data_IF_239050376157
#
_entry.id   IF_239050376157
#
_cell.length_a   1.000
_cell.length_b   1.000
_cell.length_c   1.000
_cell.angle_alpha   90.00
_cell.angle_beta   90.00
_cell.angle_gamma   90.00
#
_symmetry.space_group_name_H-M   'P 1'
#
loop_
_entity.id
_entity.type
_entity.pdbx_description
1 polymer ?
#
# COMPACT_ATOMS: atom_id res chain seq x y z
N UNK A 1 0.18 38.47 73.44
CA UNK A 1 -0.40 37.40 72.61
C UNK A 1 0.48 36.06 72.39
N UNK A 2 0.60 35.03 73.32
CA UNK A 2 1.28 33.80 73.69
C UNK A 2 1.40 32.48 73.14
N UNK A 3 1.01 32.78 71.77
CA UNK A 3 2.07 31.13 71.21
C UNK A 3 3.18 32.24 70.19
N UNK A 4 4.21 32.10 70.17
CA UNK A 4 5.41 32.31 69.61
C UNK A 4 5.36 31.93 68.04
N UNK A 5 4.55 32.19 66.94
CA UNK A 5 4.85 31.46 65.79
C UNK A 5 4.68 32.86 65.06
N UNK A 6 5.76 32.59 64.07
CA UNK A 6 6.39 33.42 62.71
C UNK A 6 5.22 33.66 61.88
N UNK A 7 4.44 34.85 61.56
CA UNK A 7 3.59 34.65 60.63
C UNK A 7 4.37 35.01 58.95
N UNK A 8 3.88 33.72 58.26
CA UNK A 8 4.59 33.70 57.09
C UNK A 8 3.34 34.54 56.42
N UNK A 9 4.01 36.03 55.31
CA UNK A 9 3.34 36.60 54.89
C UNK A 9 2.14 35.74 53.21
N UNK A 10 1.47 36.03 53.52
CA UNK A 10 0.80 35.38 52.19
C UNK A 10 0.39 36.64 51.19
N UNK A 11 1.30 36.74 49.65
CA UNK A 11 0.75 37.99 49.04
C UNK A 11 -0.31 37.46 48.20
N UNK A 12 -0.70 38.50 48.23
CA UNK A 12 -2.19 38.48 46.69
C UNK A 12 -1.37 38.12 45.84
N UNK A 13 -2.15 36.78 44.88
CA UNK A 13 -1.43 36.58 43.63
C UNK A 13 -1.89 34.91 43.15
N UNK A 14 -2.22 34.06 44.32
CA UNK A 14 -2.50 32.80 44.04
C UNK A 14 -3.87 32.65 43.79
N UNK A 15 -4.48 33.03 42.73
CA UNK A 15 -5.26 32.83 41.91
C UNK A 15 -5.09 30.86 41.47
N UNK A 16 -5.61 29.99 41.90
CA UNK A 16 -6.25 28.80 41.62
C UNK A 16 -6.13 28.51 40.42
N UNK A 17 -5.47 28.49 39.18
CA UNK A 17 -5.15 28.58 37.67
C UNK A 17 -5.10 26.78 37.80
N UNK A 18 -5.96 25.99 36.81
CA UNK A 18 -6.31 24.75 36.35
C UNK A 18 -4.31 23.84 36.43
N UNK A 19 -5.19 22.52 37.22
CA UNK A 19 -4.20 21.53 37.05
C UNK A 19 -4.03 21.34 35.84
N UNK A 20 -2.63 21.36 35.47
CA UNK A 20 -2.41 20.39 33.86
C UNK A 20 -0.30 21.01 33.08
N UNK A 21 -0.21 21.73 34.03
CA UNK A 21 1.01 21.72 33.85
C UNK A 21 2.42 22.26 34.46
N UNK A 22 3.78 22.45 34.20
CA UNK A 22 5.07 21.93 35.14
C UNK A 22 5.28 23.22 34.96
N UNK A 23 5.90 23.78 35.98
CA UNK A 23 7.08 25.00 36.33
C UNK A 23 8.67 24.45 36.41
N UNK A 24 9.42 24.48 35.39
CA UNK A 24 11.03 24.22 35.17
C UNK A 24 11.58 25.58 35.54
N UNK A 25 12.34 25.62 36.29
CA UNK A 25 13.40 26.59 36.26
C UNK A 25 13.91 27.30 35.03
N UNK A 26 13.81 28.54 34.51
CA UNK A 26 14.60 29.02 33.33
C UNK A 26 16.47 28.39 32.94
N UNK A 27 17.04 28.18 34.22
CA UNK A 27 18.46 27.65 33.88
C UNK A 27 18.43 26.18 33.79
N UNK A 28 17.08 25.47 34.17
CA UNK A 28 16.97 24.15 34.04
C UNK A 28 16.45 23.66 32.73
N UNK A 29 15.79 24.34 32.05
CA UNK A 29 15.71 24.22 30.64
C UNK A 29 16.48 24.65 29.57
N UNK A 30 17.58 25.72 30.09
CA UNK A 30 18.58 25.95 29.26
C UNK A 30 19.77 25.16 29.36
N UNK A 31 19.97 24.32 30.87
CA UNK A 31 20.73 22.84 30.92
C UNK A 31 20.43 21.95 29.80
N UNK A 32 18.98 21.54 29.53
CA UNK A 32 18.52 20.89 29.19
C UNK A 32 18.05 20.89 27.60
N UNK A 33 18.93 21.70 26.81
CA UNK A 33 19.15 21.63 25.73
C UNK A 33 17.41 22.04 24.90
N UNK A 34 16.58 22.15 25.83
CA UNK A 34 15.44 22.40 25.30
C UNK A 34 15.24 23.73 23.63
N UNK A 35 14.44 23.18 23.03
CA UNK A 35 14.26 23.73 21.83
C UNK A 35 12.96 23.67 21.07
N UNK A 36 12.58 25.15 21.07
CA UNK A 36 10.98 25.07 20.49
C UNK A 36 10.90 25.16 18.92
N UNK A 37 9.95 24.82 18.78
CA UNK A 37 9.27 25.55 17.22
C UNK A 37 7.69 26.15 16.83
N UNK A 38 7.60 27.02 16.02
CA UNK A 38 6.48 27.53 16.10
C UNK A 38 5.83 26.41 15.55
N UNK A 39 3.89 26.19 15.63
CA UNK A 39 3.33 25.45 15.02
C UNK A 39 2.34 26.82 14.37
N UNK A 40 2.90 26.14 12.75
CA UNK A 40 2.32 26.96 11.84
C UNK A 40 1.62 26.32 10.59
N UNK A 41 0.87 26.82 10.15
CA UNK A 41 -0.10 26.27 8.59
C UNK A 41 0.98 26.04 7.26
N UNK A 42 1.20 24.62 7.09
CA UNK A 42 2.03 24.56 5.95
C UNK A 42 1.42 23.46 5.34
N UNK A 43 1.56 23.73 3.81
CA UNK A 43 1.45 22.89 2.74
C UNK A 43 2.15 21.48 3.06
N UNK A 44 1.48 20.43 3.33
CA UNK A 44 2.10 19.08 3.68
C UNK A 44 2.04 18.13 2.20
N UNK A 45 3.01 17.99 1.95
CA UNK A 45 3.27 17.25 0.53
C UNK A 45 2.60 15.40 1.30
N UNK A 46 1.49 15.36 1.06
CA UNK A 46 1.18 14.10 1.53
C UNK A 46 1.85 13.18 0.38
N UNK A 47 2.33 12.19 0.74
CA UNK A 47 3.01 10.62 -0.29
C UNK A 47 2.33 9.40 0.01
N UNK A 48 1.97 9.00 -0.85
CA UNK A 48 1.48 7.79 -0.86
C UNK A 48 2.53 6.88 -1.22
N UNK A 49 2.86 5.85 -0.07
CA UNK A 49 3.80 5.16 -0.48
C UNK A 49 3.80 3.75 -1.00
N UNK A 50 4.26 3.49 -2.36
CA UNK A 50 3.22 1.89 -2.57
C UNK A 50 4.71 0.79 -2.97
N UNK A 51 4.38 -0.26 -3.07
CA UNK A 51 5.32 -0.86 -3.79
C UNK A 51 4.98 -1.68 -5.07
N UNK A 52 5.70 -1.39 -6.56
CA UNK A 52 5.36 -2.39 -7.33
C UNK A 52 6.25 -2.65 -8.29
N UNK A 53 5.94 -3.43 -9.43
CA UNK A 53 6.55 -4.31 -10.36
C UNK A 53 6.72 -3.39 -11.69
N UNK A 54 7.97 -3.18 -12.40
CA UNK A 54 8.11 -2.74 -13.24
C UNK A 54 7.52 -4.24 -14.30
N UNK A 55 6.33 -3.59 -16.00
CA UNK A 55 5.77 -4.50 -16.61
C UNK A 55 5.87 -3.43 -17.86
N UNK A 56 5.54 -4.77 -19.07
CA UNK A 56 5.93 -4.42 -20.71
C UNK A 56 4.66 -3.58 -20.66
N UNK A 57 4.88 -2.30 -21.67
CA UNK A 57 3.86 -1.79 -22.03
C UNK A 57 3.13 -2.98 -23.12
N UNK A 58 1.57 -3.00 -22.72
CA UNK A 58 1.11 -3.78 -23.73
C UNK A 58 0.24 -3.81 -24.72
N UNK A 59 0.37 -2.38 -24.91
CA UNK A 59 0.10 -1.50 -26.35
C UNK A 59 1.34 -1.64 -27.08
N UNK A 60 2.29 -1.71 -26.76
CA UNK A 60 3.31 -1.91 -27.49
C UNK A 60 4.18 -3.66 -27.32
N UNK A 61 3.15 -4.33 -26.91
CA UNK A 61 3.60 -5.80 -27.65
C UNK A 61 3.12 -6.09 -28.59
N UNK A 62 4.15 -6.84 -29.39
CA UNK A 62 3.49 -7.65 -30.68
C UNK A 62 4.32 -9.18 -30.72
N UNK A 63 2.73 -9.59 -31.33
CA UNK A 63 3.14 -11.02 -31.50
C UNK A 63 2.98 -11.47 -32.86
N UNK A 64 4.48 -12.26 -32.91
CA UNK A 64 4.47 -12.65 -34.38
C UNK A 64 3.86 -14.00 -34.76
N UNK A 65 2.89 -14.57 -35.51
CA UNK A 65 2.30 -15.28 -35.34
C UNK A 65 1.44 -15.83 -37.13
N UNK A 66 2.18 -17.05 -37.44
CA UNK A 66 2.04 -17.53 -39.13
C UNK A 66 0.26 -16.87 -39.26
N UNK A 67 -0.02 -16.80 -40.72
CA UNK A 67 -1.80 -17.13 -40.40
C UNK A 67 -1.81 -18.52 -41.40
N UNK A 68 -0.48 -19.47 -41.50
CA UNK A 68 -1.00 -20.96 -42.07
C UNK A 68 0.39 -21.50 -41.73
N UNK A 69 0.33 -22.71 -42.21
CA UNK A 69 0.92 -23.97 -41.56
C UNK A 69 2.43 -23.90 -42.61
N UNK A 70 3.66 -23.72 -41.84
CA UNK A 70 4.61 -24.31 -42.67
C UNK A 70 5.98 -24.76 -41.55
N UNK A 71 7.08 -25.25 -42.17
CA UNK A 71 8.50 -25.13 -41.39
C UNK A 71 9.42 -24.28 -41.33
N UNK A 72 9.81 -23.74 -40.65
CA UNK A 72 10.94 -22.90 -40.57
C UNK A 72 12.50 -23.57 -41.18
N UNK A 73 12.52 -22.75 -42.30
CA UNK A 73 13.94 -23.28 -42.68
C UNK A 73 15.36 -22.58 -42.20
N UNK A 74 14.96 -21.12 -42.40
CA UNK A 74 16.33 -20.53 -41.57
C UNK A 74 16.04 -19.64 -40.38
N UNK A 75 16.75 -19.63 -39.72
CA UNK A 75 16.35 -18.52 -38.43
C UNK A 75 17.54 -17.71 -38.65
N UNK A 76 16.88 -15.71 -38.20
CA UNK A 76 17.57 -14.79 -38.43
C UNK A 76 18.25 -14.52 -37.05
N UNK A 77 17.02 -14.09 -36.40
CA UNK A 77 16.75 -14.02 -34.77
C UNK A 77 16.68 -14.86 -33.84
N UNK A 78 17.85 -15.73 -33.09
CA UNK A 78 17.98 -16.81 -32.68
C UNK A 78 18.34 -17.01 -31.04
N UNK A 79 17.87 -15.66 -30.82
CA UNK A 79 18.39 -15.62 -29.25
C UNK A 79 17.06 -14.76 -28.56
N UNK A 80 16.61 -14.72 -27.31
CA UNK A 80 15.40 -13.70 -26.44
C UNK A 80 16.82 -12.87 -26.32
N UNK A 81 15.94 -11.65 -25.52
CA UNK A 81 16.40 -10.25 -25.52
C UNK A 81 17.50 -9.55 -26.54
N UNK A 82 17.25 -10.33 -27.71
CA UNK A 82 17.69 -9.76 -28.90
C UNK A 82 17.11 -8.03 -29.74
N UNK A 83 17.54 -7.36 -29.89
CA UNK A 83 16.84 -6.25 -30.68
C UNK A 83 16.43 -6.20 -31.84
N UNK A 84 15.29 -6.01 -31.84
CA UNK A 84 14.98 -6.05 -33.79
C UNK A 84 14.56 -4.56 -34.00
N UNK A 85 14.99 -4.45 -35.51
CA UNK A 85 14.30 -3.16 -36.28
C UNK A 85 12.99 -3.55 -37.12
N UNK A 86 12.54 -2.83 -37.09
CA UNK A 86 10.94 -2.52 -38.14
C UNK A 86 11.07 -2.94 -39.42
N UNK A 87 10.64 -4.29 -39.70
CA UNK A 87 10.98 -4.95 -41.03
C UNK A 87 11.99 -6.09 -41.03
N UNK A 88 13.17 -6.23 -40.12
CA UNK A 88 14.20 -6.86 -40.13
C UNK A 88 13.62 -8.30 -40.41
N UNK A 89 14.66 -8.96 -40.69
CA UNK A 89 14.45 -10.73 -41.31
C UNK A 89 14.29 -11.37 -40.05
N UNK A 90 13.32 -12.03 -39.74
CA UNK A 90 13.26 -13.09 -38.18
C UNK A 90 13.85 -14.45 -38.50
N UNK A 91 12.71 -14.82 -39.43
CA UNK A 91 13.20 -16.51 -39.93
C UNK A 91 12.39 -16.42 -41.73
N UNK A 92 13.06 -17.45 -42.20
CA UNK A 92 12.50 -18.01 -43.61
C UNK A 92 11.83 -19.02 -43.32
N UNK A 93 10.27 -19.20 -43.65
CA UNK A 93 9.56 -20.24 -43.61
C UNK A 93 9.31 -20.84 -45.14
N UNK A 94 9.33 -22.45 -45.02
CA UNK A 94 8.46 -22.90 -46.42
C UNK A 94 6.98 -23.57 -45.86
N UNK A 95 6.26 -23.21 -47.23
CA UNK A 95 4.59 -23.97 -46.94
C UNK A 95 4.23 -24.49 -47.83
N UNK A 96 3.67 -25.43 -48.23
CA UNK A 96 3.41 -26.10 -49.51
C UNK A 96 1.90 -25.58 -49.80
N UNK A 97 1.51 -25.16 -49.12
CA UNK A 97 -0.04 -24.70 -49.45
C UNK A 97 0.60 -23.06 -50.26
N UNK A 98 0.99 -22.84 -49.60
CA UNK A 98 1.80 -21.23 -50.09
C UNK A 98 2.46 -21.09 -51.30
N UNK A 99 2.98 -22.19 -51.72
CA UNK A 99 3.68 -22.19 -52.97
C UNK A 99 2.45 -22.72 -53.77
N UNK A 100 1.95 -23.57 -53.57
CA UNK A 100 0.37 -23.68 -54.46
C UNK A 100 -0.39 -22.78 -54.80
N UNK A 101 -0.73 -21.96 -53.29
CA UNK A 101 -1.24 -20.43 -54.40
C UNK A 101 -0.66 -19.43 -55.13
N UNK A 102 0.52 -19.47 -54.90
CA UNK A 102 1.39 -18.65 -55.43
C UNK A 102 1.57 -19.14 -57.01
N UNK A 103 1.63 -20.28 -57.63
CA UNK A 103 1.64 -21.30 -58.64
C UNK A 103 0.35 -20.50 -59.25
N UNK A 104 -0.55 -20.94 -58.21
CA UNK A 104 -2.13 -21.12 -58.98
C UNK A 104 -2.19 -19.18 -59.64
N UNK A 105 -1.90 -18.49 -58.51
CA UNK A 105 -2.01 -16.50 -58.98
C UNK A 105 -1.40 -16.38 -60.26
N UNK A 106 0.13 -16.95 -59.94
CA UNK A 106 0.72 -16.80 -61.32
C UNK A 106 0.49 -17.21 -62.37
N UNK A 107 0.05 -18.38 -62.67
CA UNK A 107 -0.65 -18.73 -63.83
C UNK A 107 -1.67 -18.27 -64.00
N UNK A 108 -2.58 -17.72 -63.22
CA UNK A 108 -3.91 -16.83 -63.32
C UNK A 108 -3.68 -15.50 -63.54
N UNK A 109 -2.53 -14.84 -63.41
CA UNK A 109 -2.35 -13.71 -63.64
C UNK A 109 -1.73 -13.67 -65.17
N UNK A 110 -0.58 -14.25 -65.28
CA UNK A 110 -0.28 -14.35 -67.05
C UNK A 110 -1.02 -14.83 -67.71
N UNK A 111 -1.87 -15.81 -68.05
CA UNK A 111 -3.15 -15.91 -68.44
C UNK A 111 -4.08 -15.21 -68.89
N UNK A 112 -4.31 -13.74 -67.69
CA UNK A 112 -5.47 -12.56 -68.01
C UNK A 112 -4.22 -12.02 -68.93
N UNK A 113 -2.64 -11.73 -68.59
CA UNK A 113 -2.09 -10.82 -69.53
C UNK A 113 -2.01 -11.50 -71.10
N UNK A 114 -2.26 -12.36 -71.23
CA UNK A 114 -2.04 -13.30 -72.74
C UNK A 114 -3.65 -13.05 -73.41
N UNK A 115 -4.53 -12.94 -72.72
CA UNK A 115 -6.04 -13.16 -73.10
C UNK A 115 -6.51 -11.40 -73.95
N UNK A 116 -5.68 -10.77 -74.24
CA UNK A 116 -5.78 -9.54 -75.22
C UNK A 116 -7.12 -9.59 -76.15
N UNK A 117 -7.45 -10.78 -76.93
CA UNK A 117 -8.59 -10.99 -77.90
C UNK A 117 -9.50 -12.13 -77.85
N UNK A 118 -9.67 -12.69 -76.19
CA UNK A 118 -10.19 -13.49 -75.88
C UNK A 118 -11.86 -12.99 -75.73
N UNK A 119 -13.06 -14.45 -75.64
CA UNK A 119 -14.10 -13.60 -74.47
C UNK A 119 -14.29 -13.55 -73.66
N UNK A 120 -15.69 -12.20 -73.81
CA UNK A 120 -15.38 -12.07 -72.15
C UNK A 120 -15.76 -12.58 -71.35
N UNK A 121 -16.26 -14.00 -71.66
CA UNK A 121 -16.70 -15.10 -70.59
C UNK A 121 -15.41 -15.81 -69.46
N UNK A 122 -14.58 -15.96 -70.97
CA UNK A 122 -13.02 -16.67 -70.49
C UNK A 122 -12.38 -15.13 -69.58
N UNK A 123 -12.22 -14.12 -70.44
CA UNK A 123 -11.37 -13.00 -69.44
C UNK A 123 -12.14 -12.94 -67.96
N UNK A 124 -13.38 -12.82 -67.51
CA UNK A 124 -14.38 -13.25 -66.28
C UNK A 124 -13.91 -14.42 -65.38
N UNK A 125 -13.75 -15.83 -66.48
CA UNK A 125 -13.36 -16.50 -65.60
C UNK A 125 -11.99 -16.69 -64.83
N UNK A 126 -11.02 -16.48 -66.00
CA UNK A 126 -9.25 -16.19 -65.07
C UNK A 126 -9.50 -15.38 -64.19
N UNK A 127 -10.07 -13.86 -64.51
CA UNK A 127 -10.42 -12.96 -63.41
C UNK A 127 -10.93 -13.37 -61.94
N UNK A 128 -11.65 -14.06 -61.59
CA UNK A 128 -12.43 -14.85 -60.54
C UNK A 128 -11.37 -15.43 -59.96
N UNK A 129 -10.22 -16.28 -60.83
CA UNK A 129 -9.50 -17.24 -60.50
C UNK A 129 -7.96 -16.36 -59.44
N UNK A 130 -8.16 -15.80 -60.23
CA UNK A 130 -6.64 -14.32 -59.77
C UNK A 130 -7.24 -14.12 -58.86
N UNK A 131 -8.33 -13.35 -58.52
CA UNK A 131 -8.92 -12.76 -57.88
C UNK A 131 -9.05 -13.39 -56.21
N UNK A 132 -9.57 -14.65 -56.63
CA UNK A 132 -9.38 -15.57 -55.27
C UNK A 132 -7.87 -16.03 -54.60
N UNK A 133 -6.93 -16.54 -55.80
CA UNK A 133 -5.75 -16.85 -55.14
C UNK A 133 -5.10 -15.37 -54.46
N UNK A 134 -5.56 -14.31 -55.47
CA UNK A 134 -4.70 -13.26 -54.52
C UNK A 134 -5.43 -13.12 -53.39
N UNK A 135 -6.18 -13.05 -53.15
CA UNK A 135 -7.30 -13.09 -51.52
C UNK A 135 -6.57 -13.76 -50.55
N UNK A 136 -6.14 -15.38 -51.06
CA UNK A 136 -5.59 -15.91 -50.23
C UNK A 136 -3.99 -15.62 -50.01
N UNK A 137 -3.57 -15.47 -50.72
CA UNK A 137 -1.95 -14.65 -50.47
C UNK A 137 -1.80 -13.38 -49.63
N UNK A 138 -3.10 -12.36 -49.73
CA UNK A 138 -3.05 -11.37 -48.68
C UNK A 138 -3.61 -11.91 -47.87
N UNK A 139 -4.39 -12.84 -47.39
CA UNK A 139 -4.86 -13.30 -46.02
C UNK A 139 -3.83 -13.76 -45.44
N UNK A 140 -2.26 -13.98 -45.80
CA UNK A 140 -1.32 -15.20 -45.45
C UNK A 140 -0.38 -13.64 -45.48
N UNK A 141 -0.47 -12.35 -45.58
CA UNK A 141 0.17 -10.95 -45.62
C UNK A 141 1.29 -11.74 -46.13
N UNK A 142 0.96 -12.11 -47.59
CA UNK A 142 2.10 -11.80 -48.32
C UNK A 142 2.59 -10.44 -48.71
N UNK A 143 3.47 -9.64 -48.92
CA UNK A 143 3.74 -8.08 -49.29
C UNK A 143 3.47 -8.20 -50.85
N UNK A 144 2.96 -7.01 -51.17
CA UNK A 144 2.20 -6.45 -52.38
C UNK A 144 3.23 -6.63 -53.33
N UNK A 145 4.80 -6.28 -52.80
CA UNK A 145 6.09 -6.36 -53.74
C UNK A 145 5.70 -7.91 -54.08
N UNK A 146 5.80 -8.66 -53.57
CA UNK A 146 5.88 -10.18 -54.04
C UNK A 146 4.68 -10.54 -54.89
N UNK A 147 3.53 -9.67 -54.11
CA UNK A 147 2.10 -10.50 -55.36
C UNK A 147 2.50 -9.49 -56.90
N UNK A 148 2.94 -8.38 -56.59
CA UNK A 148 3.47 -7.47 -57.72
C UNK A 148 4.37 -8.31 -58.77
N UNK A 149 5.69 -8.91 -58.49
CA UNK A 149 7.04 -9.86 -59.23
C UNK A 149 6.03 -11.57 -59.43
N UNK A 150 4.79 -12.04 -59.30
CA UNK A 150 4.19 -13.11 -58.98
C UNK A 150 3.74 -12.90 -60.71
N UNK A 151 2.65 -11.44 -60.78
CA UNK A 151 1.81 -11.26 -61.53
C UNK A 151 2.71 -10.51 -62.36
N UNK A 152 3.82 -10.13 -62.73
CA UNK A 152 4.64 -9.76 -63.67
C UNK A 152 5.43 -10.91 -63.94
N UNK A 153 5.15 -12.59 -63.71
CA UNK A 153 6.24 -13.14 -64.55
C UNK A 153 6.80 -13.51 -63.33
N UNK A 154 7.55 -12.88 -62.53
CA UNK A 154 8.18 -13.78 -61.28
C UNK A 154 7.90 -14.95 -60.86
N UNK A 155 8.83 -16.07 -60.73
CA UNK A 155 9.14 -17.39 -60.45
C UNK A 155 8.25 -17.54 -58.50
N UNK A 156 7.19 -18.10 -58.56
CA UNK A 156 7.05 -18.21 -57.07
C UNK A 156 7.99 -18.85 -56.44
N UNK A 157 8.10 -18.29 -54.90
CA UNK A 157 9.39 -19.05 -54.08
C UNK A 157 9.01 -19.88 -53.06
N UNK A 158 9.80 -20.77 -53.12
CA UNK A 158 9.95 -22.17 -51.82
C UNK A 158 10.25 -21.17 -50.57
N UNK A 159 10.40 -20.13 -50.22
CA UNK A 159 10.25 -20.06 -49.17
C UNK A 159 9.70 -18.57 -48.98
N UNK A 160 9.29 -17.93 -47.73
CA UNK A 160 8.66 -16.89 -47.53
C UNK A 160 9.53 -15.98 -46.13
N UNK A 161 10.07 -14.98 -47.08
CA UNK A 161 10.72 -13.81 -45.56
C UNK A 161 10.05 -13.77 -44.59
N UNK A 162 9.49 -13.79 -43.40
CA UNK A 162 9.25 -13.35 -42.14
C UNK A 162 10.12 -11.96 -41.60
N UNK A 163 9.20 -11.17 -41.30
CA UNK A 163 9.75 -9.63 -40.92
C UNK A 163 9.25 -9.16 -39.73
N UNK A 164 9.96 -8.18 -38.55
CA UNK A 164 9.24 -8.04 -37.74
C UNK A 164 8.64 -6.46 -37.90
N UNK A 165 7.12 -6.90 -37.77
CA UNK A 165 5.66 -5.98 -37.49
C UNK A 165 6.50 -4.60 -36.66
N UNK A 166 7.18 -4.64 -36.12
CA UNK A 166 7.38 -3.56 -35.17
C UNK A 166 9.24 -3.51 -34.59
N UNK A 167 9.62 -2.43 -34.37
CA UNK A 167 10.78 -2.92 -33.86
C UNK A 167 10.48 -2.95 -31.86
N UNK A 168 11.72 -3.20 -31.32
CA UNK A 168 11.80 -3.72 -30.19
C UNK A 168 12.83 -5.11 -29.66
N UNK A 169 12.21 -5.48 -28.73
CA UNK A 169 13.60 -6.54 -27.46
C UNK A 169 12.62 -7.45 -28.12
N UNK A 170 13.28 -9.04 -28.00
CA UNK A 170 12.49 -10.09 -28.47
C UNK A 170 12.24 -10.71 -27.09
N UNK A 171 11.39 -10.76 -26.07
CA UNK A 171 10.97 -11.55 -25.12
C UNK A 171 11.04 -12.61 -25.04
N UNK A 172 10.10 -13.11 -25.91
CA UNK A 172 9.86 -14.95 -26.16
C UNK A 172 10.27 -15.02 -27.56
N UNK A 173 10.85 -16.24 -27.41
CA UNK A 173 11.39 -16.69 -28.94
C UNK A 173 10.81 -18.42 -28.52
N UNK A 174 9.54 -18.91 -29.53
CA UNK A 174 9.04 -20.53 -29.33
C UNK A 174 9.86 -20.93 -30.96
N UNK A 175 10.16 -20.15 -31.79
CA UNK A 175 10.54 -20.40 -33.28
C UNK A 175 11.83 -21.18 -32.95
N UNK A 176 12.20 -22.38 -33.42
CA UNK A 176 13.26 -23.65 -33.95
C UNK A 176 13.28 -23.83 -35.10
N UNK A 177 14.62 -23.74 -35.58
CA UNK A 177 15.03 -23.87 -36.86
C UNK A 177 14.44 -25.37 -36.95
N UNK A 178 13.84 -25.82 -38.30
CA UNK A 178 13.34 -27.56 -38.57
C UNK A 178 12.10 -27.42 -38.36
N UNK A 179 11.76 -26.25 -37.58
CA UNK A 179 10.31 -26.68 -36.63
C UNK A 179 9.30 -26.71 -37.60
N UNK A 180 7.75 -27.39 -37.21
CA UNK A 180 6.90 -27.26 -38.34
C UNK A 180 5.68 -26.02 -37.22
N UNK A 181 5.17 -24.94 -37.96
CA UNK A 181 4.46 -24.40 -36.92
C UNK A 181 3.38 -24.45 -37.67
N UNK A 182 2.22 -24.18 -37.07
CA UNK A 182 0.63 -23.87 -36.88
C UNK A 182 0.53 -22.71 -36.90
N UNK A 183 -1.06 -22.40 -37.94
CA UNK A 183 -1.68 -20.82 -38.45
C UNK A 183 -2.26 -20.39 -36.40
N UNK A 184 -1.44 -19.73 -36.01
CA UNK A 184 -2.08 -18.87 -35.28
C UNK A 184 -0.71 -19.13 -33.68
N UNK A 185 -0.07 -20.19 -34.10
CA UNK A 185 1.56 -20.45 -33.44
C UNK A 185 1.90 -19.05 -33.11
N UNK A 186 2.25 -18.54 -31.51
CA UNK A 186 3.12 -17.69 -31.89
C UNK A 186 4.39 -18.28 -31.57
N UNK A 187 5.57 -17.71 -32.35
CA UNK A 187 6.83 -17.63 -32.73
C UNK A 187 7.37 -16.78 -32.43
N UNK A 188 7.46 -16.09 -32.27
CA UNK A 188 8.09 -14.34 -31.34
C UNK A 188 6.94 -13.33 -30.36
N UNK A 189 7.34 -12.83 -29.22
CA UNK A 189 7.03 -12.06 -28.93
C UNK A 189 7.80 -10.79 -28.91
N UNK A 190 7.84 -9.77 -29.33
CA UNK A 190 8.30 -8.76 -29.33
C UNK A 190 8.07 -7.36 -28.62
N UNK A 191 8.66 -6.55 -27.82
CA UNK A 191 8.13 -5.64 -27.17
C UNK A 191 9.05 -4.43 -27.62
N UNK A 192 8.92 -3.29 -27.62
CA UNK A 192 9.37 -1.93 -27.52
C UNK A 192 9.32 -1.24 -25.81
N UNK A 193 10.54 -1.38 -25.55
CA UNK A 193 10.73 -1.02 -24.59
C UNK A 193 11.06 0.44 -23.91
N UNK A 194 11.27 1.35 -24.64
CA UNK A 194 11.64 2.58 -24.92
C UNK A 194 9.84 3.69 -23.40
N UNK A 195 9.63 2.73 -23.70
CA UNK A 195 7.97 3.50 -22.48
C UNK A 195 7.79 1.71 -21.61
N UNK A 196 7.95 2.08 -20.24
CA UNK A 196 7.48 1.22 -19.24
C UNK A 196 6.36 0.92 -18.65
N UNK A 197 5.35 0.27 -18.14
CA UNK A 197 4.64 0.51 -16.80
C UNK A 197 4.97 0.00 -15.51
N UNK A 198 4.79 0.57 -15.27
CA UNK A 198 4.85 0.46 -13.17
C UNK A 198 3.49 -0.18 -12.55
N UNK A 199 3.26 -1.51 -12.44
CA UNK A 199 2.10 -1.70 -11.73
C UNK A 199 1.99 -1.25 -9.61
N UNK A 200 1.89 0.25 -9.51
CA UNK A 200 2.38 -0.04 -8.24
C UNK A 200 1.34 -1.03 -7.18
N UNK A 201 1.37 -1.15 -6.41
CA UNK A 201 0.43 -1.79 -5.26
C UNK A 201 0.09 -0.35 -4.22
N UNK A 202 -1.16 -0.34 -4.23
CA UNK A 202 -1.64 0.94 -3.63
C UNK A 202 -2.39 0.27 -2.22
N UNK A 203 -2.19 0.82 -1.00
CA UNK A 203 -3.43 -0.03 -0.13
C UNK A 203 -5.06 0.62 -0.35
N UNK A 204 -5.43 0.20 0.01
CA UNK A 204 -7.33 0.38 0.16
C UNK A 204 -7.56 1.79 1.22
N UNK A 205 -6.97 2.30 1.76
CA UNK A 205 -6.57 3.45 2.96
C UNK A 205 -6.33 4.53 2.45
N UNK A 206 -5.37 4.33 1.75
CA UNK A 206 -4.83 5.49 0.37
C UNK A 206 -5.29 5.83 -0.81
N UNK A 207 -6.38 4.83 -1.25
CA UNK A 207 -6.34 4.69 -2.88
C UNK A 207 -7.23 6.08 -2.88
N UNK A 208 -8.35 6.76 -1.89
CA UNK A 208 -9.19 8.28 -2.01
C UNK A 208 -8.69 8.98 -2.39
N UNK A 209 -6.41 8.79 -2.15
CA UNK A 209 -6.10 10.43 -2.73
C UNK A 209 -5.16 10.34 -4.40
N UNK A 210 -5.07 8.67 -4.27
CA UNK A 210 -4.61 8.45 -5.89
C UNK A 210 -5.46 8.96 -7.16
N UNK A 211 -4.83 9.78 -7.73
CA UNK A 211 -5.39 10.01 -8.71
C UNK A 211 -5.06 10.25 -10.27
N UNK A 212 -5.48 10.11 -11.23
CA UNK A 212 -5.21 10.25 -12.64
C UNK A 212 -4.25 11.46 -12.53
N UNK A 213 -3.30 11.17 -13.42
CA UNK A 213 -1.81 12.86 -13.64
C UNK A 213 -1.12 13.38 -12.72
N UNK A 214 -1.84 12.26 -11.37
CA UNK A 214 -0.13 12.64 -10.36
C UNK A 214 1.20 12.40 -10.63
N UNK A 215 2.03 13.30 -10.53
CA UNK A 215 3.16 12.97 -10.07
C UNK A 215 3.56 11.57 -9.54
N UNK A 216 4.91 10.52 -9.76
CA UNK A 216 5.04 9.52 -8.87
C UNK A 216 6.39 9.21 -9.00
N UNK A 217 7.39 9.48 -8.11
CA UNK A 217 8.31 9.43 -7.62
C UNK A 217 9.12 7.69 -7.78
N UNK A 218 9.63 7.70 -8.25
CA UNK A 218 9.81 5.47 -8.25
C UNK A 218 11.35 5.46 -7.95
N UNK A 219 11.88 5.11 -7.13
CA UNK A 219 13.13 4.32 -6.60
C UNK A 219 13.63 3.02 -6.64
N UNK A 220 14.66 2.58 -7.77
CA UNK A 220 14.57 0.79 -7.67
C UNK A 220 15.83 0.98 -6.86
N UNK A 221 16.29 -0.45 -6.33
CA UNK A 221 17.71 -0.52 -5.65
C UNK A 221 18.54 -0.80 -6.35
N UNK A 222 18.46 -1.76 -7.69
CA UNK A 222 19.69 -1.54 -8.94
C UNK A 222 19.99 -0.61 -9.02
N UNK A 223 19.45 0.75 -8.68
CA UNK A 223 19.99 2.20 -9.32
C UNK A 223 19.22 3.06 -8.09
N UNK A 224 20.35 2.67 -6.76
CA UNK A 224 19.78 3.70 -5.70
C UNK A 224 19.85 4.96 -5.65
N UNK A 225 20.88 5.70 -5.97
CA UNK A 225 21.37 6.91 -6.86
C UNK A 225 20.23 7.71 -8.21
N UNK A 226 19.50 6.99 -8.50
CA UNK A 226 18.58 7.51 -9.44
C UNK A 226 17.15 7.76 -8.97
N UNK A 227 16.36 8.69 -9.50
CA UNK A 227 15.26 9.09 -9.08
C UNK A 227 14.67 8.67 -10.68
N UNK A 228 13.32 7.99 -10.79
CA UNK A 228 12.92 8.06 -12.20
C UNK A 228 11.20 8.57 -11.93
N UNK A 229 11.20 9.68 -12.61
CA UNK A 229 9.55 10.46 -12.52
C UNK A 229 8.78 9.66 -13.73
N UNK A 230 7.14 9.30 -12.97
CA UNK A 230 6.58 8.74 -13.82
C UNK A 230 4.96 9.56 -13.66
N UNK A 231 4.17 9.27 -14.62
CA UNK A 231 2.89 9.63 -14.23
C UNK A 231 1.96 8.75 -13.94
N UNK A 232 0.82 8.71 -13.23
CA UNK A 232 -0.48 7.66 -12.92
C UNK A 232 -1.35 7.84 -14.14
N UNK A 233 -1.25 6.72 -14.78
CA UNK A 233 -2.23 7.26 -16.14
C UNK A 233 -3.31 6.16 -15.69
N UNK A 234 -3.14 5.56 -14.70
CA UNK A 234 -5.05 4.87 -14.51
C UNK A 234 -4.54 3.87 -13.59
N UNK A 235 -5.95 4.02 -13.10
CA UNK A 235 -6.42 3.13 -11.72
C UNK A 235 -7.51 2.31 -11.84
N UNK A 236 -6.68 1.01 -11.48
CA UNK A 236 -8.20 -0.27 -11.75
C UNK A 236 -9.21 0.07 -10.85
N UNK A 237 -10.18 -0.66 -11.37
CA UNK A 237 -11.06 -0.41 -10.38
C UNK A 237 -11.44 -2.18 -9.71
N UNK A 238 -10.15 -2.97 -9.50
CA UNK A 238 -10.36 -4.03 -8.78
C UNK A 238 -9.57 -4.10 -7.84
N UNK A 239 -9.44 -4.84 -6.85
CA UNK A 239 -8.82 -4.95 -5.53
C UNK A 239 -8.60 -6.33 -5.47
N UNK A 240 -7.46 -6.33 -4.93
CA UNK A 240 -6.44 -7.57 -4.82
C UNK A 240 -7.09 -8.28 -3.66
N UNK A 241 -7.99 -9.42 -3.32
CA UNK A 241 -8.64 -9.51 -1.81
C UNK A 241 -6.90 -10.06 -1.02
N UNK A 242 -6.28 -10.73 -1.34
CA UNK A 242 -4.87 -10.98 -0.51
C UNK A 242 -4.30 -10.38 0.10
N UNK A 243 -4.11 -9.31 -0.77
CA UNK A 243 -3.44 -8.16 0.30
C UNK A 243 -4.11 -6.46 0.15
N UNK A 244 -5.37 -6.82 0.10
CA UNK A 244 -6.23 -5.52 -0.14
C UNK A 244 -5.49 -4.07 -0.65
N UNK A 245 -5.25 -4.09 -1.76
CA UNK A 245 -4.12 -3.34 -2.23
C UNK A 245 -5.00 -2.95 -4.03
N UNK A 246 -5.42 -1.73 -3.90
CA UNK A 246 -5.46 -1.54 -5.55
C UNK A 246 -4.71 -1.22 -6.44
N UNK A 247 -4.54 -1.78 -8.19
CA UNK A 247 -3.29 -2.00 -8.56
C UNK A 247 -3.09 -0.14 -9.29
N UNK A 248 -2.28 0.25 -9.39
CA UNK A 248 -2.13 1.84 -10.09
C UNK A 248 -1.18 1.68 -10.85
N UNK A 249 -1.13 2.00 -12.42
CA UNK A 249 -0.62 2.01 -13.55
C UNK A 249 -0.11 3.36 -13.71
N UNK A 250 1.54 3.63 -13.20
CA UNK A 250 2.37 4.59 -13.84
C UNK A 250 2.78 4.18 -14.94
N UNK A 251 3.05 5.43 -16.09
CA UNK A 251 3.80 5.39 -17.09
C UNK A 251 5.22 5.85 -16.90
N UNK A 252 6.51 5.24 -17.21
CA UNK A 252 7.84 5.44 -16.93
C UNK A 252 8.60 5.28 -18.32
N UNK A 253 9.05 6.74 -18.85
CA UNK A 253 9.86 6.52 -19.90
C UNK A 253 11.18 6.35 -19.61
N UNK A 254 11.91 4.78 -20.23
CA UNK A 254 13.02 4.68 -20.25
C UNK A 254 14.13 4.33 -21.80
N UNK A 255 13.96 5.41 -22.17
CA UNK A 255 15.17 5.73 -23.54
C UNK A 255 16.36 5.02 -23.16
N UNK A 256 16.92 4.56 -22.19
CA UNK A 256 17.84 4.04 -21.85
C UNK A 256 18.40 2.63 -21.84
N UNK A 257 17.22 2.02 -21.65
CA UNK A 257 16.39 0.51 -21.38
C UNK A 257 17.04 0.25 -20.72
N UNK A 258 16.99 1.30 -19.56
CA UNK A 258 17.86 0.29 -17.84
C UNK A 258 16.35 -0.14 -17.05
N UNK A 259 15.27 0.36 -17.52
CA UNK A 259 14.31 -0.27 -16.68
C UNK A 259 14.08 -1.48 -17.16
N UNK A 260 14.36 -2.73 -16.43
CA UNK A 260 13.76 -3.91 -17.43
C UNK A 260 12.29 -4.51 -16.69
N UNK A 261 11.46 -5.01 -17.25
CA UNK A 261 10.55 -5.89 -16.98
C UNK A 261 10.90 -6.89 -15.59
N UNK A 262 9.81 -6.85 -14.61
CA UNK A 262 9.66 -7.48 -13.70
C UNK A 262 10.73 -7.16 -12.41
N UNK A 263 11.94 -5.91 -12.90
CA UNK A 263 12.30 -5.08 -11.59
C UNK A 263 11.31 -4.99 -10.86
N UNK A 264 11.46 -4.89 -8.97
CA UNK A 264 10.67 -4.37 -8.12
C UNK A 264 11.01 -2.67 -7.89
N UNK A 265 10.39 -1.84 -7.45
CA UNK A 265 10.84 -0.19 -7.08
C UNK A 265 10.03 -0.04 -6.21
N UNK A 266 10.58 1.35 -5.28
CA UNK A 266 9.49 1.79 -4.62
C UNK A 266 8.86 3.11 -5.50
N UNK A 267 7.32 3.23 -5.10
CA UNK A 267 7.20 4.47 -5.77
C UNK A 267 6.19 5.32 -4.55
N UNK A 268 6.49 6.33 -4.84
CA UNK A 268 6.03 7.61 -3.82
C UNK A 268 5.28 8.26 -5.07
N UNK A 269 3.63 8.77 -4.57
CA UNK A 269 2.65 8.95 -5.35
C UNK A 269 2.36 10.27 -4.37
N UNK A 270 2.61 11.67 -5.04
CA UNK A 270 2.29 12.68 -4.58
C UNK A 270 0.58 12.85 -5.06
N UNK A 271 0.37 12.60 -3.70
CA UNK A 271 -1.07 12.77 -3.40
C UNK A 271 -1.89 14.24 -3.41
N UNK A 272 -1.04 15.17 -3.41
CA UNK A 272 -1.36 16.93 -3.12
C UNK A 272 -1.45 16.82 -1.77
N UNK A 273 -1.18 18.05 -1.13
CA UNK A 273 -1.32 18.68 0.27
C UNK A 273 -2.35 19.68 0.16
N UNK A 274 -3.13 19.76 1.18
CA UNK A 274 -3.60 20.77 2.03
C UNK A 274 -3.19 21.58 2.84
N UNK A 275 -3.20 22.83 3.35
CA UNK A 275 -2.31 23.93 4.01
C UNK A 275 -3.02 23.30 5.52
N UNK A 276 -2.19 22.52 6.13
CA UNK A 276 -2.81 22.13 7.86
C UNK A 276 -1.53 22.76 8.58
N UNK A 277 -2.56 22.89 9.76
CA UNK A 277 -1.35 23.18 11.00
C UNK A 277 -0.46 21.74 11.05
N UNK A 278 1.10 22.40 10.77
CA UNK A 278 1.91 20.91 11.10
C UNK A 278 2.86 21.41 12.19
N UNK A 279 3.47 20.71 12.88
CA UNK A 279 4.30 20.21 13.80
C UNK A 279 5.52 19.33 13.21
N UNK A 280 6.61 19.76 13.86
CA UNK A 280 7.91 19.12 13.46
C UNK A 280 7.58 17.25 14.29
N UNK A 281 8.11 16.36 13.59
CA UNK A 281 7.79 14.92 13.99
C UNK A 281 8.43 14.52 15.41
N UNK A 282 9.49 15.88 15.57
CA UNK A 282 10.72 15.19 16.96
C UNK A 282 9.29 16.03 17.97
N UNK A 283 8.42 17.17 17.70
CA UNK A 283 7.71 17.37 18.72
C UNK A 283 6.91 16.77 19.49
N UNK A 284 6.36 15.65 18.44
CA UNK A 284 5.25 14.66 19.33
C UNK A 284 5.43 13.48 20.07
N UNK A 285 4.87 12.92 21.05
CA UNK A 285 5.38 12.29 21.62
C UNK A 285 4.20 10.70 21.18
N UNK A 286 4.72 9.91 20.64
CA UNK A 286 3.55 9.06 20.35
C UNK A 286 3.70 7.68 21.16
N UNK A 287 3.05 7.02 22.17
CA UNK A 287 3.11 6.63 23.14
C UNK A 287 2.11 5.32 22.78
N UNK A 288 1.75 5.27 21.48
CA UNK A 288 0.66 4.31 20.61
C UNK A 288 -0.58 4.40 21.20
N UNK A 289 -1.03 4.93 22.76
CA UNK A 289 -1.98 4.63 23.51
C UNK A 289 -2.78 6.06 23.56
N UNK A 290 -1.58 7.21 23.76
CA UNK A 290 -1.73 8.67 23.60
C UNK A 290 -0.63 9.21 22.64
N UNK A 291 -1.04 10.04 21.75
CA UNK A 291 -0.45 10.92 21.11
C UNK A 291 -0.47 12.87 22.06
N UNK A 292 0.91 12.72 22.35
CA UNK A 292 0.76 14.54 23.45
C UNK A 292 1.82 15.29 22.73
N UNK A 293 2.01 16.69 22.91
CA UNK A 293 2.49 17.65 21.94
C UNK A 293 2.64 18.38 23.51
N UNK A 294 4.05 18.37 23.80
CA UNK A 294 4.11 19.77 24.98
C UNK A 294 4.07 20.95 24.57
N UNK A 295 3.24 22.07 24.80
CA UNK A 295 3.09 23.20 24.51
C UNK A 295 4.31 24.01 25.52
N UNK A 296 4.75 25.21 25.07
CA UNK A 296 5.38 26.42 25.84
C UNK A 296 4.75 27.15 26.30
N UNK A 297 4.05 27.83 27.13
CA UNK A 297 3.48 28.68 27.51
C UNK A 297 4.50 29.81 27.70
N UNK A 298 5.41 29.82 28.09
CA UNK A 298 6.48 31.12 28.36
C UNK A 298 6.70 30.76 29.79
N UNK A 299 8.17 31.17 30.29
CA UNK A 299 8.10 31.67 31.78
C UNK A 299 8.59 30.34 32.75
N UNK A 300 8.74 29.42 31.87
CA UNK A 300 9.15 27.77 31.99
C UNK A 300 8.04 26.58 32.42
N UNK A 301 7.08 27.41 32.39
CA UNK A 301 5.95 26.93 31.97
C UNK A 301 5.70 25.92 30.13
N UNK A 302 5.38 24.40 30.80
CA UNK A 302 5.08 23.48 29.98
C UNK A 302 3.86 22.63 30.22
N UNK A 303 2.85 22.39 29.31
CA UNK A 303 1.74 21.54 29.24
C UNK A 303 1.65 20.57 28.40
N UNK A 304 1.86 19.35 28.71
CA UNK A 304 1.22 18.38 28.01
C UNK A 304 -0.25 18.62 27.26
N UNK A 305 -0.46 18.35 25.91
CA UNK A 305 -1.82 18.41 25.59
C UNK A 305 -1.97 17.03 24.53
N UNK A 306 -3.04 16.29 24.63
CA UNK A 306 -3.30 15.49 23.40
C UNK A 306 -3.66 16.15 22.22
N UNK A 307 -2.85 15.71 21.23
CA UNK A 307 -3.49 15.97 19.65
C UNK A 307 -3.94 14.88 18.96
N UNK A 308 -4.71 15.24 17.84
CA UNK A 308 -5.09 14.27 16.94
C UNK A 308 -4.26 14.92 15.87
N UNK A 309 -3.78 13.57 14.93
CA UNK A 309 -2.99 13.64 14.07
C UNK A 309 -3.22 13.12 12.64
N UNK A 310 -3.04 14.07 11.84
CA UNK A 310 -3.66 13.78 10.68
C UNK A 310 -2.49 12.99 9.23
N UNK A 311 -2.21 13.58 8.21
CA UNK A 311 -1.13 12.94 7.59
C UNK A 311 0.21 13.07 8.03
N UNK A 312 0.92 12.44 7.45
CA UNK A 312 2.73 12.50 8.35
C UNK A 312 3.51 12.53 7.20
N UNK A 313 4.17 13.94 6.97
CA UNK A 313 5.16 13.86 5.77
C UNK A 313 6.58 13.58 6.25
N UNK A 314 7.50 13.51 5.59
CA UNK A 314 9.00 13.43 5.65
C UNK A 314 9.68 14.29 7.35
N UNK A 315 9.68 15.61 7.30
CA UNK A 315 9.45 16.47 8.76
C UNK A 315 8.39 16.76 9.39
N UNK A 316 7.82 16.74 9.08
CA UNK A 316 6.36 17.54 9.67
C UNK A 316 5.08 16.52 9.52
N UNK A 317 4.13 16.49 10.75
CA UNK A 317 3.10 15.83 10.86
C UNK A 317 1.67 16.97 10.90
N UNK A 318 0.85 16.66 10.19
CA UNK A 318 -0.41 17.69 10.11
C UNK A 318 -1.05 17.37 11.64
N UNK A 319 -1.76 18.57 12.01
CA UNK A 319 -2.55 17.81 13.08
C UNK A 319 -3.66 18.65 13.15
N UNK A 320 -4.87 17.81 13.31
CA UNK A 320 -6.04 17.96 13.10
C UNK A 320 -6.76 18.64 13.91
N UNK A 321 -6.61 18.31 15.47
CA UNK A 321 -6.76 18.42 16.59
C UNK A 321 -6.17 19.13 17.70
N UNK A 322 -6.15 20.11 18.35
CA UNK A 322 -5.64 20.06 19.84
C UNK A 322 -4.52 21.41 19.98
N UNK A 323 -4.24 21.61 18.87
CA UNK A 323 -2.98 22.82 18.55
C UNK A 323 -3.64 23.98 18.14
N UNK A 324 -3.22 25.41 18.27
CA UNK A 324 -3.41 26.62 17.54
C UNK A 324 -2.30 27.14 16.71
N UNK A 325 -2.40 28.08 15.81
CA UNK A 325 -1.12 28.45 15.12
C UNK A 325 -0.88 29.77 15.68
N UNK A 326 0.72 29.51 16.23
CA UNK A 326 1.49 30.31 16.37
C UNK A 326 2.09 29.95 17.96
N UNK A 327 1.15 28.65 18.66
CA UNK A 327 1.69 28.00 19.67
C UNK A 327 3.39 27.89 19.90
N UNK A 328 3.56 27.44 21.13
CA UNK A 328 5.44 27.44 20.55
C UNK A 328 5.07 25.23 21.18
N UNK A 329 5.61 24.67 20.59
CA UNK A 329 5.91 23.39 20.90
C UNK A 329 7.05 22.85 21.13
N UNK A 330 7.10 22.14 22.22
CA UNK A 330 8.74 21.77 22.22
C UNK A 330 9.29 20.31 21.47
N UNK A 331 10.33 20.85 20.95
CA UNK A 331 11.17 19.95 19.45
C UNK A 331 12.02 19.14 19.70
N UNK A 332 12.91 19.53 21.29
CA UNK A 332 13.98 18.97 22.06
C UNK A 332 14.09 18.94 23.39
N UNK A 333 14.43 17.26 24.12
CA UNK A 333 14.21 17.55 25.31
C UNK A 333 12.86 16.95 26.03
N UNK A 334 11.83 17.08 24.80
CA UNK A 334 10.38 16.64 24.86
C UNK A 334 10.13 15.59 25.86
N UNK A 335 10.72 14.55 26.01
CA UNK A 335 11.25 13.13 26.91
C UNK A 335 11.05 14.07 28.38
N UNK A 336 12.32 14.39 28.28
CA UNK A 336 12.81 14.97 29.96
C UNK A 336 11.48 15.59 30.47
N UNK A 337 10.83 16.20 30.05
CA UNK A 337 9.62 17.26 30.41
C UNK A 337 9.11 16.35 30.08
N UNK A 338 8.21 15.79 29.88
CA UNK A 338 7.15 14.98 29.85
C UNK A 338 7.59 13.53 31.24
N UNK A 339 8.49 12.90 30.72
CA UNK A 339 9.07 12.39 32.44
C UNK A 339 9.02 12.72 33.63
N UNK A 340 9.30 14.18 33.48
CA UNK A 340 9.43 14.99 34.84
C UNK A 340 7.66 15.73 35.38
N UNK A 341 6.99 15.78 34.14
CA UNK A 341 5.33 15.74 34.04
C UNK A 341 4.94 14.66 35.37
N UNK A 342 5.09 13.58 34.52
CA UNK A 342 4.48 12.23 34.99
C UNK A 342 5.41 12.31 36.38
N UNK A 343 6.26 12.51 36.61
CA UNK A 343 6.81 11.71 37.88
C UNK A 343 6.31 13.26 38.87
N UNK A 344 6.43 14.35 38.61
CA UNK A 344 5.51 15.10 39.51
C UNK A 344 3.54 14.95 39.52
N UNK A 345 3.28 14.64 38.38
CA UNK A 345 1.86 14.30 38.73
C UNK A 345 1.27 12.75 39.38
N UNK A 346 2.62 12.02 38.87
CA UNK A 346 2.60 10.74 40.28
C UNK A 346 2.99 11.36 41.99
N UNK A 347 4.29 11.88 41.95
CA UNK A 347 4.35 12.60 43.34
C UNK A 347 2.96 13.59 44.50
N UNK A 348 2.60 14.49 43.19
CA UNK A 348 1.68 15.21 43.58
C UNK A 348 0.22 14.36 44.14
N UNK A 349 0.32 13.22 43.20
CA UNK A 349 -1.25 11.72 43.46
C UNK A 349 -0.72 11.48 44.89
N UNK A 350 0.96 11.62 45.23
CA UNK A 350 0.99 10.83 46.52
C UNK A 350 1.13 11.50 48.25
N UNK A 351 1.21 13.12 47.25
CA UNK A 351 1.42 13.83 48.62
C UNK A 351 0.10 14.69 49.26
N UNK A 352 -0.93 14.78 48.51
CA UNK A 352 -2.64 14.71 49.18
C UNK A 352 -2.48 13.62 50.51
N UNK A 353 -3.26 14.45 51.12
CA UNK A 353 -3.86 13.11 52.03
C UNK A 353 -4.70 12.24 51.68
N UNK A 354 -4.79 10.83 51.88
CA UNK A 354 -6.01 9.86 51.83
C UNK A 354 -7.34 10.49 52.23
N UNK A 355 -7.99 10.76 51.33
CA UNK A 355 -9.34 10.95 51.43
C UNK A 355 -10.35 10.65 49.69
N UNK A 356 -9.39 9.48 48.86
CA UNK A 356 -10.32 9.18 48.04
C UNK A 356 -9.83 7.34 47.69
N UNK A 357 -9.71 6.04 47.55
CA UNK A 357 -9.84 5.01 47.38
C UNK A 357 -9.82 5.01 45.23
N UNK A 358 -8.99 4.38 45.25
CA UNK A 358 -8.55 4.52 43.97
C UNK A 358 -9.55 4.46 42.89
N UNK A 359 -9.55 5.35 42.34
CA UNK A 359 -10.41 5.43 41.32
C UNK A 359 -9.65 5.30 39.81
N UNK A 360 -9.40 4.46 39.29
CA UNK A 360 -9.13 4.27 37.85
C UNK A 360 -10.29 4.11 37.20
N UNK A 361 -10.25 4.94 35.99
CA UNK A 361 -11.31 5.21 35.32
C UNK A 361 -12.43 4.34 35.32
N UNK A 362 -13.99 4.53 35.66
CA UNK A 362 -15.06 4.35 36.08
C UNK A 362 -15.47 2.98 35.25
N UNK A 363 -15.60 1.85 36.00
CA UNK A 363 -15.99 0.67 36.10
C UNK A 363 -16.64 0.47 37.69
N UNK A 364 -17.71 0.67 37.67
CA UNK A 364 -19.07 0.47 38.74
C UNK A 364 -18.36 -0.64 39.59
N UNK A 365 -17.90 -0.76 40.67
CA UNK A 365 -17.21 -1.85 41.59
C UNK A 365 -18.58 -1.68 41.98
N UNK A 366 -19.19 -3.20 42.28
CA UNK A 366 -20.52 -3.90 42.65
C UNK A 366 -19.89 -4.98 43.83
N UNK A 367 -20.91 -4.71 44.68
CA UNK A 367 -20.46 -5.43 46.12
C UNK A 367 -21.08 -6.65 46.28
N UNK A 368 -21.34 -7.56 46.86
CA UNK A 368 -21.94 -8.57 46.68
C UNK A 368 -21.38 -9.56 48.14
N UNK A 369 -22.70 -10.42 48.57
CA UNK A 369 -22.63 -11.73 49.29
C UNK A 369 -22.96 -12.83 49.14
N UNK A 370 -22.06 -14.15 49.41
CA UNK A 370 -22.67 -15.28 48.85
C UNK A 370 -21.29 -16.42 49.10
N UNK A 371 -21.34 -17.46 48.60
CA UNK A 371 -20.74 -18.77 48.95
C UNK A 371 -19.71 -19.06 47.68
N UNK A 372 -18.64 -18.56 48.40
CA UNK A 372 -17.10 -19.40 46.95
C UNK A 372 -17.36 -21.31 47.13
N UNK A 373 -17.60 -21.64 46.04
CA UNK A 373 -18.33 -23.11 45.69
C UNK A 373 -16.57 -23.46 45.73
N UNK A 374 -16.00 -22.91 44.49
CA UNK A 374 -14.84 -23.74 43.67
C UNK A 374 -13.40 -22.84 43.37
N UNK A 375 -12.47 -22.94 43.33
CA UNK A 375 -11.45 -22.18 42.88
C UNK A 375 -10.30 -22.68 42.21
N UNK A 376 -10.39 -22.52 40.81
CA UNK A 376 -8.89 -23.14 39.87
C UNK A 376 -8.17 -22.10 40.10
N UNK A 377 -6.90 -23.02 41.00
CA UNK A 377 -5.67 -22.16 40.89
C UNK A 377 -4.62 -22.20 39.84
N UNK A 378 -5.08 -23.13 38.55
CA UNK A 378 -4.15 -22.61 37.48
C UNK A 378 -5.25 -21.44 36.43
N UNK A 379 -6.62 -21.40 36.54
CA UNK A 379 -7.24 -20.06 35.49
C UNK A 379 -6.79 -18.95 36.44
N UNK A 380 -6.96 -19.11 37.75
CA UNK A 380 -7.74 -17.57 38.57
C UNK A 380 -9.15 -17.39 38.50
N UNK A 381 -9.81 -18.18 37.92
CA UNK A 381 -11.15 -18.53 38.56
C UNK A 381 -11.80 -19.03 39.41
N UNK A 382 -12.77 -18.05 39.85
CA UNK A 382 -13.80 -18.25 41.21
C UNK A 382 -15.32 -18.65 40.46
N UNK A 383 -15.95 -20.03 41.32
CA UNK A 383 -17.54 -20.46 41.34
C UNK A 383 -17.85 -19.62 42.55
N UNK A 384 -18.53 -19.01 42.34
CA UNK A 384 -19.44 -17.98 44.00
C UNK A 384 -20.97 -18.23 43.22
N UNK A 385 -21.46 -19.07 44.23
CA UNK A 385 -23.55 -18.86 44.42
C UNK A 385 -23.60 -17.27 44.97
N UNK A 386 -24.03 -16.06 44.38
CA UNK A 386 -23.96 -14.99 45.29
C UNK A 386 -25.48 -14.55 45.51
N UNK A 387 -26.00 -14.04 46.31
CA UNK A 387 -27.01 -13.74 46.88
C UNK A 387 -27.94 -12.53 45.39
N UNK A 388 -28.78 -12.12 46.19
CA UNK A 388 -29.49 -11.07 44.25
C UNK A 388 -28.73 -9.79 44.48
N UNK A 389 -28.05 -9.33 43.42
CA UNK A 389 -27.39 -8.01 43.21
C UNK A 389 -27.85 -6.79 42.99
N UNK A 390 -28.18 -6.03 43.58
CA UNK A 390 -29.53 -4.95 42.68
C UNK A 390 -29.19 -4.42 42.17
N UNK A 391 -27.52 -4.02 42.12
CA UNK A 391 -26.95 -2.58 41.04
C UNK A 391 -27.31 -3.33 39.94
N UNK A 392 -27.10 -5.10 39.56
CA UNK A 392 -26.95 -5.62 38.35
C UNK A 392 -28.03 -6.16 38.28
N UNK A 393 -29.19 -5.68 38.73
CA UNK A 393 -30.77 -6.49 38.77
C UNK A 393 -30.49 -7.96 38.59
N UNK A 394 -29.43 -8.35 39.06
CA UNK A 394 -29.29 -9.99 38.96
C UNK A 394 -30.19 -10.39 40.10
N UNK A 395 -30.83 -12.14 39.87
CA UNK A 395 -31.70 -12.71 40.78
C UNK A 395 -29.88 -13.75 41.85
N UNK A 396 -30.23 -14.15 43.04
CA UNK A 396 -29.06 -15.20 43.29
C UNK A 396 -29.23 -16.28 42.09
N UNK A 397 -27.62 -16.35 41.70
CA UNK A 397 -27.41 -17.68 41.16
C UNK A 397 -25.75 -18.16 41.49
N UNK A 398 -25.74 -19.07 40.44
CA UNK A 398 -23.99 -19.02 40.69
C UNK A 398 -23.33 -19.26 39.41
N UNK A 399 -22.55 -18.33 39.68
CA UNK A 399 -21.67 -18.26 38.27
C UNK A 399 -20.10 -18.11 38.40
N UNK A 400 -19.71 -18.04 37.20
CA UNK A 400 -17.84 -18.16 37.58
C UNK A 400 -17.57 -16.46 37.53
N UNK A 401 -16.41 -15.76 38.46
CA UNK A 401 -15.76 -15.32 38.29
C UNK A 401 -13.99 -15.00 38.21
N UNK A 402 -13.22 -14.13 37.95
CA UNK A 402 -11.94 -14.11 37.52
C UNK A 402 -11.13 -13.20 39.16
N UNK A 403 -10.69 -13.82 39.86
CA UNK A 403 -9.80 -13.25 40.66
C UNK A 403 -8.95 -12.15 39.90
N UNK A 404 -8.67 -11.01 40.54
CA UNK A 404 -7.84 -9.73 40.04
C UNK A 404 -6.32 -9.83 40.65
N UNK A 405 -5.83 -11.28 41.76
CA UNK A 405 -4.64 -11.15 41.77
C UNK A 405 -4.72 -12.78 42.53
N UNK A 406 -3.65 -13.91 42.78
CA UNK A 406 -3.39 -14.78 43.42
C UNK A 406 -3.64 -14.50 44.82
N UNK A 407 -3.59 -13.26 45.46
CA UNK A 407 -4.12 -13.12 46.75
C UNK A 407 -5.99 -12.84 47.14
N UNK A 408 -6.34 -12.72 45.83
CA UNK A 408 -7.65 -12.61 46.23
C UNK A 408 -8.43 -14.13 45.77
N UNK A 409 -7.26 -15.06 44.95
CA UNK A 409 -7.73 -16.20 44.64
C UNK A 409 -7.46 -17.14 45.79
N UNK A 410 -6.61 -16.76 47.13
CA UNK A 410 -6.00 -17.62 48.40
C UNK A 410 -6.92 -16.71 49.21
N UNK A 411 -8.13 -16.26 49.67
CA UNK A 411 -8.73 -15.07 50.54
C UNK A 411 -9.74 -15.77 51.45
N UNK A 412 -10.43 -17.16 50.93
CA UNK A 412 -10.88 -18.13 51.06
C UNK A 412 -10.91 -19.22 50.88
N UNK A 413 -11.87 -20.07 51.48
CA UNK A 413 -11.54 -21.60 51.30
C UNK A 413 -13.13 -22.10 50.93
N UNK A 414 -13.06 -22.76 49.11
CA UNK A 414 -14.44 -23.24 49.10
C UNK A 414 -15.11 -23.88 50.25
N UNK A 415 -16.58 -23.74 50.52
CA UNK A 415 -17.18 -24.10 50.95
C UNK A 415 -17.34 -22.47 52.25
N UNK A 416 -16.96 -21.89 52.40
CA UNK A 416 -17.07 -20.28 53.27
C UNK A 416 -17.93 -19.10 52.37
N UNK A 417 -19.06 -18.59 53.54
CA UNK A 417 -19.32 -17.39 53.34
C UNK A 417 -18.86 -16.12 52.89
N UNK A 418 -18.68 -15.64 52.25
CA UNK A 418 -18.03 -14.38 51.49
C UNK A 418 -18.88 -13.23 51.04
N UNK A 419 -18.01 -12.33 51.54
CA UNK A 419 -18.38 -10.75 50.53
C UNK A 419 -17.48 -10.47 49.92
N UNK A 420 -17.91 -9.89 48.52
CA UNK A 420 -16.97 -9.83 47.75
C UNK A 420 -17.63 -8.38 47.03
N UNK A 421 -16.21 -7.77 46.17
CA UNK A 421 -16.41 -6.86 45.58
C UNK A 421 -15.80 -7.03 44.18
N UNK A 422 -16.46 -6.73 43.07
CA UNK A 422 -16.25 -6.96 41.45
C UNK A 422 -16.41 -5.73 40.71
N UNK A 423 -15.27 -5.97 39.59
CA UNK A 423 -15.77 -5.22 38.44
C UNK A 423 -15.82 -5.84 37.25
N UNK A 424 -16.62 -4.60 35.98
CA UNK A 424 -16.35 -5.45 35.03
C UNK A 424 -14.92 -5.20 33.76
N UNK A 425 -14.25 -5.89 33.49
CA UNK A 425 -13.27 -5.58 32.76
C UNK A 425 -13.22 -5.25 31.59
N UNK A 426 -13.97 -6.19 30.81
CA UNK A 426 -14.72 -6.57 29.39
C UNK A 426 -16.15 -6.94 29.60
N UNK A 427 -16.99 -6.85 28.30
CA UNK A 427 -18.34 -7.16 28.21
C UNK A 427 -18.42 -8.88 28.68
N UNK A 428 -19.12 -8.90 29.95
CA UNK A 428 -19.00 -10.38 30.52
C UNK A 428 -17.84 -10.99 30.99
N UNK A 429 -16.89 -10.00 31.48
CA UNK A 429 -15.96 -10.63 32.23
C UNK A 429 -15.52 -10.16 33.66
N UNK A 430 -16.44 -10.65 34.61
CA UNK A 430 -16.07 -10.21 36.00
C UNK A 430 -15.44 -10.62 36.61
N UNK A 431 -14.14 -9.61 37.32
CA UNK A 431 -13.19 -9.25 38.30
C UNK A 431 -13.65 -9.31 39.40
N UNK A 432 -13.33 -10.24 40.42
CA UNK A 432 -13.56 -9.75 41.93
C UNK A 432 -12.21 -9.03 42.17
N UNK A 433 -12.18 -7.89 42.75
CA UNK A 433 -11.46 -7.49 43.34
C UNK A 433 -11.12 -7.69 44.52
N UNK A 434 -12.18 -7.79 45.16
CA UNK A 434 -11.67 -8.15 47.18
C UNK A 434 -12.74 -9.79 47.41
N UNK A 435 -12.16 -9.78 48.65
CA UNK A 435 -12.91 -11.21 49.00
C UNK A 435 -12.60 -11.14 50.54
N UNK A 436 -13.84 -11.30 51.18
CA UNK A 436 -13.73 -10.88 53.14
C UNK A 436 -14.32 -12.08 53.44
N UNK A 437 -14.21 -13.36 54.57
CA UNK A 437 -14.64 -14.23 54.56
C UNK A 437 -15.36 -14.15 55.62
N UNK A 438 -16.38 -14.75 56.14
CA UNK A 438 -17.64 -14.28 57.00
C UNK A 438 -17.61 -15.41 58.04
N UNK A 439 -17.64 -15.14 59.38
CA UNK A 439 -17.92 -16.48 60.13
C UNK A 439 -18.96 -16.87 60.27
#
# INVERSE_FOLDING_TARGET
DSMGMDYIPVYEGEEREAASGVKISPEKVQKLGVRTAKVERRALDAVVRATGRIEVDERRLVTVAPKFEGYIERLYVNATGQFVARGERLFDAYSPELLAAQREYAVAAQGLAQLKDADAQTVAGMKRLADAALARLRNWDVSDEEIAQLAAGGEPRRTLTFRAPAAGVVLEKKAVQGMRFMPGEMLYQIADLSSVWLIADVFEQDIGRVRVGQRAAVKLEAYPERRFEGRVTYVYPTLKPETRSAQVRIELPNPDGRLKPAMYAHVEIAAGGGTVLAVPNSAVIDSGARRVVIVDRGEGRFEPREVKLGSRGDEYVAVLDGLKEGESVVVAANFLIDAESNLRAALGSMTAPEASAAAGKGQVAHSARGRLDDVDARTGTLVISHEAIPSLKWPAMTMEFVAANDAVAKAAKPGTPIAFEFVERKPGEWVVTKIEPRK
#
